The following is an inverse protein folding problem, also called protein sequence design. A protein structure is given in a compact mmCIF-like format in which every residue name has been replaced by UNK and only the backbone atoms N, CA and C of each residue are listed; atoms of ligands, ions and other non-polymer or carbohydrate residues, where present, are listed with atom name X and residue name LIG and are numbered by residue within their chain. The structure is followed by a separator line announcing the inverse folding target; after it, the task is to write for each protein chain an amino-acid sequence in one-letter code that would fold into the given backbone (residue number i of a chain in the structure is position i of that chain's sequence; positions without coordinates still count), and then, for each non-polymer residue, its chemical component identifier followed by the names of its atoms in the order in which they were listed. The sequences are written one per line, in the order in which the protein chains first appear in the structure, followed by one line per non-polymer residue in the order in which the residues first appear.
data_IF_905945857753
#
_entry.id   IF_905945857753
#
_cell.length_a   1.000
_cell.length_b   1.000
_cell.length_c   1.000
_cell.angle_alpha   90.00
_cell.angle_beta   90.00
_cell.angle_gamma   90.00
#
_symmetry.space_group_name_H-M   'P 1'
#
loop_
_entity.id
_entity.type
_entity.pdbx_description
1 polymer ?
#
# COMPACT_ATOMS: atom_id res chain seq x y z
N UNK A 1 19.97 -2.69 -2.67
CA UNK A 1 19.39 -2.75 -4.07
C UNK A 1 19.33 -1.42 -4.53
N UNK A 2 19.50 -0.88 -5.91
CA UNK A 2 19.45 -0.21 -6.39
C UNK A 2 18.51 0.48 -6.97
N UNK A 3 18.17 1.67 -6.76
CA UNK A 3 16.61 2.38 -7.59
C UNK A 3 17.34 2.92 -8.68
N UNK A 4 16.60 3.24 -10.33
CA UNK A 4 16.73 4.27 -10.84
C UNK A 4 16.18 4.26 -11.77
N UNK A 5 15.99 5.58 -12.15
CA UNK A 5 15.00 6.45 -12.90
C UNK A 5 15.32 6.54 -14.41
N UNK A 6 14.32 5.79 -15.15
CA UNK A 6 14.88 6.20 -16.46
C UNK A 6 14.31 7.16 -17.32
N UNK A 7 15.35 8.28 -17.61
CA UNK A 7 14.68 9.52 -18.13
C UNK A 7 13.95 9.33 -19.41
N UNK A 8 12.32 10.20 -19.72
CA UNK A 8 11.83 9.45 -21.02
C UNK A 8 10.60 10.35 -20.66
N UNK A 9 9.30 10.39 -21.47
CA UNK A 9 8.30 11.11 -22.04
C UNK A 9 7.15 10.25 -22.54
N UNK A 10 7.49 9.31 -22.85
CA UNK A 10 6.85 7.61 -22.87
C UNK A 10 6.18 7.23 -21.54
N UNK A 11 4.81 7.70 -21.37
CA UNK A 11 4.02 7.21 -20.63
C UNK A 11 3.64 5.61 -19.72
N UNK A 12 3.57 5.02 -21.29
CA UNK A 12 3.40 3.48 -21.07
C UNK A 12 4.54 2.62 -21.21
N UNK A 13 5.74 3.26 -21.08
CA UNK A 13 6.86 2.32 -21.08
C UNK A 13 7.07 2.20 -19.60
N UNK A 14 7.32 0.70 -19.53
CA UNK A 14 7.88 -0.27 -18.64
C UNK A 14 8.73 -0.23 -18.62
N UNK A 15 9.54 0.38 -17.26
CA UNK A 15 10.93 0.63 -17.16
C UNK A 15 11.40 -0.92 -17.27
N UNK A 16 13.00 -0.74 -17.54
CA UNK A 16 13.85 -1.85 -17.79
C UNK A 16 15.16 -2.20 -16.74
N UNK A 17 15.42 -3.47 -15.92
CA UNK A 17 16.74 -3.10 -15.66
C UNK A 17 17.89 -3.04 -16.06
N UNK A 18 19.10 -2.51 -15.82
CA UNK A 18 20.24 -1.68 -15.89
C UNK A 18 20.86 -3.14 -16.50
N UNK A 19 21.73 -3.48 -17.49
CA UNK A 19 22.06 -4.94 -17.60
C UNK A 19 23.39 -5.39 -16.18
N UNK A 20 23.84 -4.51 -15.84
CA UNK A 20 25.02 -4.75 -14.30
C UNK A 20 24.12 -4.83 -13.05
N UNK A 21 22.68 -4.84 -13.32
CA UNK A 21 22.15 -4.94 -12.24
C UNK A 21 20.99 -6.13 -12.31
N UNK A 22 21.12 -6.92 -11.55
CA UNK A 22 20.15 -8.20 -11.28
C UNK A 22 18.64 -7.90 -10.05
N UNK A 23 19.45 -7.03 -9.25
CA UNK A 23 18.17 -6.60 -7.69
C UNK A 23 18.52 -5.53 -8.31
N UNK A 24 17.31 -4.65 -8.55
CA UNK A 24 16.93 -3.04 -9.02
C UNK A 24 15.31 -2.51 -8.89
N UNK A 25 14.80 -1.43 -7.98
CA UNK A 25 13.88 -1.28 -8.52
C UNK A 25 14.24 0.02 -9.68
N UNK A 26 13.67 -0.30 -10.98
CA UNK A 26 13.71 0.56 -12.09
C UNK A 26 12.26 1.28 -12.40
N UNK A 27 12.26 2.56 -12.48
CA UNK A 27 10.88 3.78 -12.38
C UNK A 27 11.39 3.84 -14.34
N UNK A 28 10.01 4.61 -14.21
CA UNK A 28 10.12 5.61 -15.38
C UNK A 28 9.43 6.58 -15.24
N UNK A 29 8.76 7.36 -16.39
CA UNK A 29 7.83 8.54 -16.29
C UNK A 29 6.23 8.10 -17.13
N UNK A 30 5.62 8.29 -16.02
CA UNK A 30 4.25 8.48 -16.64
C UNK A 30 3.59 10.12 -16.46
N UNK A 31 2.84 10.16 -17.03
CA UNK A 31 1.94 11.49 -17.38
C UNK A 31 0.31 11.92 -16.78
N UNK A 32 0.35 10.56 -15.75
CA UNK A 32 -1.38 10.73 -15.11
C UNK A 32 -1.33 11.77 -14.05
N UNK A 33 -2.31 12.25 -14.26
CA UNK A 33 -2.36 13.72 -13.78
C UNK A 33 -3.97 13.96 -12.56
N UNK A 34 -3.57 14.22 -11.29
CA UNK A 34 -4.42 14.06 -10.24
C UNK A 34 -4.85 15.56 -9.87
N UNK A 35 -5.58 16.04 -10.74
CA UNK A 35 -6.31 17.13 -11.08
C UNK A 35 -4.90 18.44 -11.05
N UNK A 36 -4.32 18.77 -11.88
CA UNK A 36 -2.77 19.55 -11.60
C UNK A 36 -1.89 18.98 -10.95
N UNK A 37 -2.11 17.87 -10.33
CA UNK A 37 -0.61 17.16 -9.71
C UNK A 37 -0.55 15.75 -10.20
N UNK A 38 1.05 15.73 -10.94
CA UNK A 38 1.15 14.58 -11.67
C UNK A 38 2.37 13.87 -10.40
N UNK A 39 2.38 12.96 -9.90
CA UNK A 39 3.29 12.34 -9.21
C UNK A 39 3.52 11.06 -9.32
N UNK A 40 2.83 10.26 -10.64
CA UNK A 40 2.64 9.00 -10.58
C UNK A 40 4.08 8.80 -11.62
N UNK A 41 4.90 7.87 -11.01
CA UNK A 41 5.85 7.06 -12.32
C UNK A 41 5.49 5.30 -12.56
N UNK A 42 5.64 4.89 -13.52
CA UNK A 42 5.93 3.33 -13.50
C UNK A 42 7.08 2.96 -12.83
N UNK A 43 6.87 1.89 -12.03
CA UNK A 43 7.36 0.73 -11.01
C UNK A 43 7.58 -0.74 -11.55
N UNK A 44 8.97 -1.08 -12.10
CA UNK A 44 9.09 -2.68 -11.64
C UNK A 44 10.00 -2.94 -10.82
N UNK A 45 9.84 -4.03 -9.91
CA UNK A 45 10.98 -4.87 -9.12
C UNK A 45 11.30 -5.54 -10.18
N UNK A 46 12.96 -5.21 -9.90
CA UNK A 46 13.48 -6.80 -10.92
C UNK A 46 14.57 -7.58 -9.76
N UNK A 47 14.15 -8.69 -9.05
CA UNK A 47 14.86 -9.93 -8.51
C UNK A 47 15.87 -10.65 -9.38
N UNK A 48 16.71 -11.18 -9.09
CA UNK A 48 17.67 -12.05 -9.75
C UNK A 48 17.59 -11.95 -11.69
N UNK A 49 17.17 -10.71 -12.07
CA UNK A 49 17.19 -10.66 -13.42
C UNK A 49 15.77 -10.37 -13.91
N UNK A 50 15.23 -10.79 -13.25
CA UNK A 50 13.74 -11.06 -13.58
C UNK A 50 12.86 -10.21 -12.77
N UNK A 51 11.45 -9.59 -13.74
CA UNK A 51 10.41 -8.57 -13.14
C UNK A 51 9.35 -9.49 -12.42
N UNK A 52 9.75 -8.86 -11.22
CA UNK A 52 8.60 -9.74 -9.79
C UNK A 52 7.84 -8.83 -9.64
N UNK A 53 7.48 -7.51 -9.80
CA UNK A 53 6.48 -6.79 -9.45
C UNK A 53 6.44 -5.45 -10.17
N UNK A 54 5.09 -5.38 -10.85
CA UNK A 54 5.09 -3.87 -11.29
C UNK A 54 3.80 -3.16 -10.19
N UNK A 55 3.93 -1.91 -10.66
CA UNK A 55 3.40 -1.24 -9.74
C UNK A 55 3.73 0.18 -10.01
N UNK A 56 2.97 1.30 -9.23
CA UNK A 56 2.91 2.50 -9.64
C UNK A 56 3.75 3.15 -8.61
N UNK A 57 5.06 3.79 -8.34
CA UNK A 57 5.57 4.75 -6.91
C UNK A 57 4.76 6.15 -7.57
N UNK A 58 4.47 6.34 -6.08
CA UNK A 58 4.53 8.37 -6.19
C UNK A 58 5.05 8.85 -5.37
N UNK A 59 5.29 9.68 -6.17
CA UNK A 59 6.81 10.50 -5.57
C UNK A 59 6.47 12.57 -5.65
N UNK A 60 5.84 12.74 -4.51
CA UNK A 60 5.80 14.59 -3.93
C UNK A 60 7.22 14.86 -4.02
N UNK A 61 7.43 15.89 -5.08
CA UNK A 61 8.51 16.35 -4.57
C UNK A 61 8.09 17.88 -3.84
N UNK A 62 9.11 18.31 -3.00
CA UNK A 62 8.74 20.02 -2.12
C UNK A 62 8.68 21.05 -3.36
N UNK A 63 7.36 21.71 -3.91
CA UNK A 63 7.36 22.60 -4.51
C UNK A 63 6.99 22.36 -5.54
N UNK A 64 7.35 21.42 -5.84
CA UNK A 64 6.43 20.74 -7.36
C UNK A 64 5.56 20.19 -7.77
N UNK A 65 4.90 20.58 -8.58
CA UNK A 65 3.42 19.82 -9.13
C UNK A 65 3.46 18.81 -9.83
N UNK A 66 4.43 18.05 -10.88
CA UNK A 66 4.94 17.10 -11.90
C UNK A 66 6.26 16.72 -11.92
N UNK A 67 6.30 15.71 -10.90
CA UNK A 67 7.30 15.30 -10.45
C UNK A 67 8.40 14.45 -11.58
N UNK A 68 7.67 13.60 -12.05
CA UNK A 68 7.93 12.82 -13.72
C UNK A 68 8.79 13.80 -14.73
N UNK A 69 8.26 14.92 -14.75
CA UNK A 69 8.81 16.04 -15.53
C UNK A 69 9.87 16.81 -14.83
N UNK A 70 9.77 17.51 -13.38
CA UNK A 70 11.11 17.38 -12.66
C UNK A 70 12.13 16.74 -12.53
N UNK A 71 12.17 14.88 -12.43
CA UNK A 71 12.77 14.12 -12.82
C UNK A 71 13.63 14.04 -14.04
N UNK A 72 13.27 14.16 -15.13
CA UNK A 72 13.55 14.93 -16.49
C UNK A 72 14.59 15.82 -16.22
N UNK A 73 14.10 17.04 -15.60
CA UNK A 73 14.95 18.64 -15.54
C UNK A 73 16.10 18.06 -14.83
N UNK A 74 16.25 16.97 -13.47
CA UNK A 74 17.08 16.83 -12.27
C UNK A 74 18.08 16.19 -13.12
N UNK A 75 17.47 14.99 -14.47
CA UNK A 75 18.33 14.09 -15.34
C UNK A 75 19.61 15.26 -16.61
N UNK A 76 18.71 16.16 -16.66
CA UNK A 76 19.27 16.94 -17.59
C UNK A 76 20.08 18.13 -17.40
N UNK A 77 20.10 18.39 -15.50
CA UNK A 77 20.68 19.25 -14.91
C UNK A 77 22.22 18.51 -14.30
N UNK A 78 22.11 17.36 -14.56
CA UNK A 78 23.68 16.21 -14.33
C UNK A 78 23.31 15.39 -13.09
N UNK A 79 22.00 14.88 -12.98
CA UNK A 79 21.58 13.95 -12.04
C UNK A 79 21.68 12.67 -12.86
N UNK A 80 22.08 11.64 -12.32
CA UNK A 80 22.94 10.49 -12.38
C UNK A 80 21.43 9.52 -12.78
N UNK A 81 20.58 9.65 -11.61
CA UNK A 81 19.37 9.40 -12.14
C UNK A 81 19.14 8.06 -10.88
N UNK A 82 20.08 7.92 -10.58
CA UNK A 82 19.97 6.90 -8.94
C UNK A 82 19.24 7.65 -7.81
N UNK A 83 18.69 7.02 -7.03
CA UNK A 83 18.33 7.42 -6.05
C UNK A 83 19.33 7.17 -4.52
N UNK A 84 19.47 8.11 -3.56
CA UNK A 84 18.31 9.28 -3.40
C UNK A 84 18.72 10.40 -4.30
N UNK A 85 17.62 11.07 -4.50
CA UNK A 85 17.66 12.28 -5.33
C UNK A 85 18.85 13.19 -4.25
N UNK A 86 19.44 13.80 -4.93
CA UNK A 86 20.59 14.69 -3.94
C UNK A 86 19.53 16.58 -3.67
N UNK A 87 19.86 16.70 -3.34
CA UNK A 87 19.90 18.44 -2.93
C UNK A 87 18.12 18.18 -2.64
N UNK A 88 17.47 17.40 -2.74
CA UNK A 88 15.94 17.63 -3.31
C UNK A 88 15.28 16.91 -2.12
N UNK A 89 13.84 17.55 -1.48
CA UNK A 89 13.22 17.24 -0.69
C UNK A 89 11.79 16.22 -1.18
N UNK A 90 11.54 15.44 -0.88
CA UNK A 90 10.55 14.32 -1.39
C UNK A 90 10.28 13.31 -0.79
N UNK A 91 8.83 13.14 -0.96
CA UNK A 91 8.77 11.66 -0.42
C UNK A 91 7.97 10.95 -1.46
N UNK A 92 8.00 9.36 -1.21
CA UNK A 92 7.43 8.53 -2.10
C UNK A 92 6.40 7.61 -1.22
N UNK A 93 5.67 7.30 -2.10
CA UNK A 93 4.52 6.22 -1.36
C UNK A 93 4.32 5.41 -2.58
N UNK A 94 4.68 3.61 -2.65
CA UNK A 94 4.69 2.32 -3.69
C UNK A 94 3.09 2.30 -3.39
N UNK A 95 2.68 2.22 -4.32
CA UNK A 95 0.83 1.91 -4.70
C UNK A 95 0.34 0.32 -4.58
N UNK A 96 1.19 -0.41 -4.27
CA UNK A 96 1.21 -1.96 -4.09
C UNK A 96 1.61 -2.25 -2.72
N UNK A 97 0.95 -2.63 -1.92
CA UNK A 97 1.89 -3.04 -0.30
C UNK A 97 2.48 -4.46 -0.40
N UNK A 98 2.00 -5.07 -1.75
CA UNK A 98 3.16 -6.10 -1.32
C UNK A 98 5.17 -5.87 -2.16
N UNK A 99 5.26 -4.70 -2.25
CA UNK A 99 6.05 -3.93 -2.41
C UNK A 99 7.08 -4.77 -1.46
N UNK A 100 6.59 -3.79 -0.38
CA UNK A 100 7.32 -4.32 0.90
C UNK A 100 7.59 -5.73 1.39
N UNK A 101 6.28 -6.43 1.38
CA UNK A 101 6.78 -8.13 1.68
C UNK A 101 7.94 -8.97 0.78
N UNK A 102 7.78 -8.27 -0.47
CA UNK A 102 8.67 -8.68 -1.23
C UNK A 102 9.88 -8.52 -1.31
N UNK A 103 10.11 -6.76 -0.68
CA UNK A 103 11.83 -6.58 -0.71
C UNK A 103 11.86 -7.20 0.66
N UNK A 104 11.47 -7.44 1.45
CA UNK A 104 11.51 -8.02 3.12
C UNK A 104 12.13 -9.83 2.80
N UNK A 105 11.15 -10.03 2.06
CA UNK A 105 11.64 -11.74 1.49
C UNK A 105 12.76 -11.70 0.84
N UNK A 106 13.10 -10.65 -0.30
CA UNK A 106 14.57 -10.98 -1.36
C UNK A 106 15.35 -10.83 -0.93
N UNK A 107 15.68 -9.73 -0.12
CA UNK A 107 16.96 -8.74 0.08
C UNK A 107 16.89 -8.84 1.60
N UNK A 108 16.04 -9.18 2.66
CA UNK A 108 16.02 -9.27 4.20
C UNK A 108 15.58 -7.85 4.73
N UNK A 109 15.45 -8.01 5.84
CA UNK A 109 14.79 -6.86 6.47
C UNK A 109 15.76 -5.49 6.55
N UNK A 110 16.97 -5.53 6.40
CA UNK A 110 18.24 -4.65 6.69
C UNK A 110 18.18 -3.93 5.38
N UNK A 111 18.75 -4.42 3.91
CA UNK A 111 18.62 -4.43 2.86
C UNK A 111 16.94 -3.41 2.45
N UNK A 112 16.12 -4.49 2.74
CA UNK A 112 15.03 -3.60 2.41
C UNK A 112 14.75 -2.16 3.22
N UNK A 113 14.72 -1.63 4.29
CA UNK A 113 15.30 -1.10 5.25
C UNK A 113 15.76 0.18 4.29
N UNK A 114 17.04 0.15 3.98
CA UNK A 114 17.70 0.53 3.17
C UNK A 114 16.72 1.53 2.15
N UNK A 115 16.35 0.18 1.39
CA UNK A 115 15.16 0.61 -0.22
C UNK A 115 14.30 2.01 0.11
N UNK A 116 13.61 1.95 1.67
CA UNK A 116 12.56 2.41 1.83
C UNK A 116 12.88 3.96 1.89
N UNK A 117 14.63 3.83 2.90
CA UNK A 117 15.40 5.16 2.59
C UNK A 117 15.62 5.69 1.38
N UNK A 118 15.83 5.25 0.75
CA UNK A 118 16.38 5.52 -0.58
C UNK A 118 15.40 6.13 -1.61
N UNK A 119 14.41 5.56 -1.60
CA UNK A 119 13.47 6.52 -2.30
C UNK A 119 12.22 7.31 -1.46
N UNK A 120 12.83 7.23 -0.07
CA UNK A 120 12.24 8.12 1.07
C UNK A 120 10.65 7.62 1.02
N UNK A 121 10.61 6.60 1.40
CA UNK A 121 8.86 6.16 1.40
C UNK A 121 8.43 6.79 2.69
N UNK A 122 7.05 7.12 2.35
CA UNK A 122 6.90 8.35 3.03
C UNK A 122 5.74 7.56 4.67
N UNK A 123 4.77 6.24 4.61
CA UNK A 123 5.35 5.38 5.56
C UNK A 123 5.85 5.57 6.76
N UNK A 124 7.11 4.54 6.07
CA UNK A 124 8.81 4.26 6.66
C UNK A 124 9.31 5.67 7.49
N UNK A 125 9.27 6.36 6.82
CA UNK A 125 10.24 8.14 7.12
C UNK A 125 8.95 8.78 8.28
N UNK A 126 7.79 8.50 8.20
CA UNK A 126 6.83 9.10 9.13
C UNK A 126 6.67 8.32 10.49
N UNK A 127 6.44 6.97 10.19
CA UNK A 127 6.40 6.15 11.51
C UNK A 127 7.19 5.39 12.16
N UNK A 128 8.35 5.30 10.97
CA UNK A 128 9.72 4.84 12.08
C UNK A 128 10.94 5.47 12.36
N UNK A 129 11.20 6.23 11.21
CA UNK A 129 12.30 7.18 11.30
C UNK A 129 11.86 8.52 11.70
N UNK A 130 10.70 9.13 12.22
CA UNK A 130 9.79 10.17 12.03
C UNK A 130 11.33 11.28 12.18
N UNK A 131 11.22 11.65 10.52
CA UNK A 131 11.39 12.65 9.82
C UNK A 131 10.75 14.04 9.35
N UNK A 132 11.47 14.68 9.68
CA UNK A 132 10.56 16.58 10.40
C UNK A 132 9.99 16.58 8.93
N UNK A 133 10.63 16.51 7.54
CA UNK A 133 10.21 16.74 6.45
C UNK A 133 9.79 16.27 5.57
N UNK A 134 9.82 15.13 6.16
CA UNK A 134 8.46 13.73 5.61
C UNK A 134 7.37 14.60 5.71
N UNK A 135 7.30 14.14 7.50
CA UNK A 135 6.00 14.66 8.01
C UNK A 135 5.25 16.27 7.65
N UNK A 136 5.91 17.01 7.19
CA UNK A 136 5.85 18.34 6.55
C UNK A 136 4.83 17.87 5.23
N UNK A 137 5.49 16.92 4.53
CA UNK A 137 5.04 16.68 2.77
C UNK A 137 4.36 16.06 3.06
N UNK A 138 3.97 14.96 3.82
CA UNK A 138 2.49 14.16 4.07
C UNK A 138 1.34 15.19 4.87
N UNK A 139 2.01 16.48 5.15
CA UNK A 139 0.45 17.54 6.29
C UNK A 139 0.07 18.00 4.49
N UNK A 140 0.87 18.18 3.49
CA UNK A 140 0.10 19.05 2.45
C UNK A 140 -0.90 18.35 1.79
N UNK A 141 -1.86 19.13 1.13
CA UNK A 141 -3.58 18.91 0.64
C UNK A 141 -2.76 18.15 -0.64
N UNK A 142 -1.59 18.52 -1.35
CA UNK A 142 -1.47 17.56 -2.47
C UNK A 142 -0.87 16.01 -2.14
N UNK A 143 -0.17 15.67 -1.17
CA UNK A 143 -0.07 14.16 -0.38
C UNK A 143 -1.67 13.36 -0.65
N UNK A 144 -2.78 14.01 0.13
CA UNK A 144 -4.05 13.29 -0.42
C UNK A 144 -4.51 13.38 -1.62
N UNK A 145 -3.84 14.55 -2.13
CA UNK A 145 -4.83 14.88 -3.93
C UNK A 145 -4.13 13.70 -4.53
N UNK A 146 -2.86 13.42 -4.80
CA UNK A 146 -2.19 12.90 -5.50
C UNK A 146 -1.54 11.26 -5.06
N UNK A 147 -0.14 11.46 -4.23
CA UNK A 147 0.00 10.47 -3.93
C UNK A 147 -1.19 9.17 -2.86
N UNK A 148 -2.05 10.02 -2.28
CA UNK A 148 -3.00 8.71 -1.55
C UNK A 148 -4.04 8.90 -2.13
N UNK A 149 -4.24 8.93 -3.48
CA UNK A 149 -5.72 8.75 -4.85
C UNK A 149 -6.02 7.39 -4.97
N UNK A 150 -5.29 6.61 -4.62
CA UNK A 150 -5.85 4.91 -5.31
C UNK A 150 -5.53 4.33 -3.72
N UNK A 151 -6.41 3.55 -3.80
CA UNK A 151 -6.46 2.42 -2.83
C UNK A 151 -5.27 1.63 -1.91
N UNK A 152 -4.61 1.44 -3.09
CA UNK A 152 -3.71 0.59 -3.28
C UNK A 152 -2.37 1.37 -2.53
N UNK A 153 -2.27 2.71 -2.52
CA UNK A 153 -1.16 3.62 -2.24
C UNK A 153 -1.47 3.75 -0.68
N UNK A 154 -3.07 4.13 -0.74
CA UNK A 154 -3.44 4.39 0.91
C UNK A 154 -3.56 3.53 2.15
N UNK A 155 -3.37 2.30 1.19
CA UNK A 155 -3.33 1.11 2.31
C UNK A 155 -1.71 0.83 2.21
N UNK A 156 -0.80 0.88 1.53
CA UNK A 156 0.23 0.77 1.25
C UNK A 156 1.52 1.53 2.38
N UNK A 157 0.63 3.08 1.98
CA UNK A 157 1.35 3.92 3.31
C UNK A 157 0.79 3.80 4.42
N UNK A 158 -0.40 2.96 5.06
CA UNK A 158 -1.29 3.26 6.18
C UNK A 158 -0.41 2.29 6.84
N UNK A 159 -0.44 0.65 6.08
CA UNK A 159 0.33 -0.90 6.59
C UNK A 159 1.53 -0.78 6.46
N UNK A 160 2.17 -0.63 5.48
CA UNK A 160 3.54 -1.18 4.59
C UNK A 160 4.58 -0.81 5.50
N UNK A 161 4.59 -0.03 6.35
CA UNK A 161 6.07 0.80 7.58
C UNK A 161 5.46 -0.66 8.52
N UNK A 162 4.77 -1.18 8.82
CA UNK A 162 4.25 -1.72 9.96
C UNK A 162 5.04 -3.07 10.25
N UNK A 163 5.02 -3.83 8.64
CA UNK A 163 5.64 -5.05 8.01
C UNK A 163 7.01 -5.01 9.21
N UNK A 164 7.91 -4.03 8.99
CA UNK A 164 9.10 -3.21 9.31
C UNK A 164 9.68 -3.46 11.03
N UNK A 165 8.25 -2.67 11.73
CA UNK A 165 8.33 -3.00 13.04
C UNK A 165 8.13 -4.65 14.06
N UNK A 166 7.70 -5.20 13.05
CA UNK A 166 7.67 -7.23 13.30
C UNK A 166 6.39 -7.10 14.35
N UNK A 167 5.92 -5.54 13.99
CA UNK A 167 4.40 -6.02 14.61
C UNK A 167 3.84 -7.22 13.84
N UNK A 168 3.82 -8.83 14.12
CA UNK A 168 3.19 -9.37 13.28
C UNK A 168 1.67 -9.04 13.38
N UNK A 169 1.94 -9.06 11.66
CA UNK A 169 0.43 -8.89 11.37
C UNK A 169 -0.38 -10.23 11.65
N UNK A 170 -0.44 -10.26 13.19
CA UNK A 170 -1.45 -11.48 13.71
C UNK A 170 -2.72 -10.39 13.37
N UNK A 171 -3.65 -11.71 12.24
CA UNK A 171 -4.89 -11.32 12.04
C UNK A 171 -5.48 -11.26 13.29
N UNK A 172 -5.71 -10.42 14.33
CA UNK A 172 -6.35 -10.26 15.17
C UNK A 172 -8.10 -10.79 15.46
N UNK A 173 -8.11 -11.50 16.22
CA UNK A 173 -9.29 -12.94 16.65
C UNK A 173 -10.37 -11.33 16.36
N UNK A 174 -11.39 -11.68 15.59
CA UNK A 174 -12.49 -10.78 16.10
C UNK A 174 -13.93 -11.18 15.40
N UNK A 175 -14.76 -10.70 16.10
CA UNK A 175 -16.32 -11.30 15.85
C UNK A 175 -17.25 -10.64 14.77
N UNK A 176 -17.76 -11.61 14.16
CA UNK A 176 -18.20 -11.17 13.37
C UNK A 176 -19.93 -11.10 13.48
N UNK A 177 -20.53 -10.16 13.73
CA UNK A 177 -22.02 -10.33 14.19
C UNK A 177 -22.78 -9.98 12.70
N UNK A 178 -23.58 -11.38 12.41
CA UNK A 178 -24.45 -11.41 11.28
C UNK A 178 -25.73 -11.29 11.92
N UNK A 179 -26.39 -10.70 11.00
CA UNK A 179 -27.19 -10.31 11.07
C UNK A 179 -28.77 -11.03 10.82
N UNK A 180 -29.41 -11.56 11.72
CA UNK A 180 -31.17 -13.01 11.19
C UNK A 180 -32.00 -12.16 10.80
N UNK A 181 -32.89 -12.62 10.13
CA UNK A 181 -33.93 -11.95 9.53
C UNK A 181 -35.20 -11.45 10.89
N UNK A 182 -35.01 -11.86 12.20
CA UNK A 182 -35.58 -11.14 13.23
C UNK A 182 -35.01 -10.07 13.52
N UNK A 183 -34.28 -9.52 13.00
CA UNK A 183 -33.48 -8.47 13.46
C UNK A 183 -32.39 -8.52 14.69
N UNK A 184 -32.22 -9.80 14.94
CA UNK A 184 -31.04 -10.38 16.26
C UNK A 184 -29.87 -10.72 15.57
N UNK A 185 -28.59 -10.28 16.10
CA UNK A 185 -27.26 -10.04 15.45
C UNK A 185 -26.39 -11.35 16.08
N UNK A 186 -26.04 -12.92 15.82
CA UNK A 186 -25.68 -13.68 15.68
C UNK A 186 -23.94 -13.91 15.80
N UNK A 187 -23.05 -13.48 16.87
CA UNK A 187 -21.82 -13.75 16.78
C UNK A 187 -21.02 -14.50 16.07
N UNK A 188 -20.17 -14.76 15.30
CA UNK A 188 -19.62 -15.68 14.63
C UNK A 188 -17.51 -14.96 14.98
N UNK A 189 -17.49 -16.05 15.60
CA UNK A 189 -15.57 -15.96 16.11
C UNK A 189 -14.81 -16.23 15.42
N UNK A 190 -13.92 -15.24 14.30
CA UNK A 190 -12.82 -15.39 13.67
C UNK A 190 -11.95 -15.57 14.91
N UNK A 191 -11.31 -16.61 14.99
CA UNK A 191 -9.76 -16.88 15.91
C UNK A 191 -8.65 -17.47 14.95
N UNK A 192 -7.70 -16.48 15.05
CA UNK A 192 -6.63 -17.07 14.36
C UNK A 192 -5.32 -17.37 15.10
N UNK A 193 -5.16 -16.19 16.61
CA UNK A 193 -4.47 -16.65 17.32
C UNK A 193 -4.81 -17.85 18.26
N UNK A 194 -5.05 -19.05 17.62
CA UNK A 194 -5.23 -20.57 18.63
C UNK A 194 -4.42 -21.69 18.00
N UNK A 195 -3.83 -22.43 19.22
CA UNK A 195 -3.21 -23.73 19.01
C UNK A 195 -3.54 -24.64 18.43
N UNK A 196 -4.80 -24.83 18.16
CA UNK A 196 -5.38 -26.13 17.88
C UNK A 196 -5.86 -26.29 16.26
N UNK A 197 -4.89 -25.15 15.63
CA UNK A 197 -5.26 -24.95 14.07
C UNK A 197 -4.22 -24.40 13.86
N UNK A 198 -3.53 -24.85 12.38
CA UNK A 198 -2.33 -23.71 11.54
C UNK A 198 -2.60 -22.26 12.04
N UNK A 199 -2.05 -21.50 12.01
CA UNK A 199 -2.27 -20.41 11.81
C UNK A 199 -2.66 -20.05 10.80
N UNK A 200 -3.50 -18.62 11.13
CA UNK A 200 -4.50 -18.16 9.77
C UNK A 200 -5.74 -19.05 8.77
N UNK A 201 -6.32 -20.11 9.57
CA UNK A 201 -7.10 -20.59 9.26
C UNK A 201 -8.43 -20.97 9.80
N UNK A 202 -9.53 -20.14 9.46
CA UNK A 202 -10.84 -20.64 9.97
C UNK A 202 -11.52 -21.41 9.12
N UNK A 203 -12.87 -22.34 9.90
CA UNK A 203 -13.39 -23.65 9.70
C UNK A 203 -15.26 -22.82 9.43
N UNK A 204 -16.00 -22.96 8.56
CA UNK A 204 -17.17 -22.75 8.69
C UNK A 204 -17.54 -23.64 8.13
N UNK A 205 -18.22 -24.56 8.75
CA UNK A 205 -18.92 -26.08 8.83
C UNK A 205 -20.48 -25.89 8.70
N UNK A 206 -21.45 -26.52 8.30
CA UNK A 206 -23.12 -26.62 8.92
C UNK A 206 -23.46 -27.48 7.76
N UNK A 207 -24.83 -27.69 8.07
CA UNK A 207 -26.04 -28.20 6.86
C UNK A 207 -25.98 -27.31 5.39
N UNK A 208 -26.09 -27.92 4.45
CA UNK A 208 -26.71 -27.17 3.30
C UNK A 208 -28.19 -26.36 4.12
N UNK A 209 -27.89 -25.21 2.82
CA UNK A 209 -28.84 -23.87 3.52
C UNK A 209 -29.01 -23.42 4.57
N UNK A 210 -27.97 -23.87 5.74
CA UNK A 210 -27.51 -22.99 7.01
C UNK A 210 -27.51 -21.88 7.07
N UNK A 211 -26.51 -21.23 5.74
CA UNK A 211 -25.97 -19.64 5.52
C UNK A 211 -24.70 -19.54 5.57
N UNK A 212 -23.92 -20.36 5.51
CA UNK A 212 -22.79 -20.70 5.33
C UNK A 212 -22.21 -19.40 4.36
N UNK A 213 -22.55 -19.70 3.27
CA UNK A 213 -22.42 -18.55 1.93
C UNK A 213 -22.32 -16.92 2.06
N UNK A 214 -24.27 -16.93 2.72
CA UNK A 214 -24.35 -15.83 3.12
C UNK A 214 -23.62 -14.83 4.42
N UNK A 215 -22.97 -15.97 5.60
CA UNK A 215 -22.17 -15.47 6.50
C UNK A 215 -20.70 -14.70 5.59
N UNK A 216 -20.23 -15.70 4.70
CA UNK A 216 -18.64 -14.95 3.52
C UNK A 216 -19.45 -14.31 2.99
N UNK A 217 -20.51 -13.64 2.21
CA UNK A 217 -21.05 -12.82 1.85
C UNK A 217 -21.09 -11.64 2.38
N UNK A 218 -21.73 -11.24 3.47
CA UNK A 218 -21.87 -10.40 4.66
C UNK A 218 -21.06 -10.14 4.95
N UNK A 219 -19.32 -10.64 5.40
CA UNK A 219 -18.20 -10.26 6.06
C UNK A 219 -17.63 -9.84 4.97
N UNK A 220 -17.83 -9.82 3.85
CA UNK A 220 -17.29 -9.21 2.26
C UNK A 220 -17.58 -8.07 2.30
N UNK A 221 -19.46 -7.30 2.02
CA UNK A 221 -19.73 -6.86 1.84
C UNK A 221 -19.64 -5.44 3.09
N UNK A 222 -19.66 -5.95 4.64
CA UNK A 222 -19.07 -5.52 5.88
C UNK A 222 -17.95 -4.67 5.83
N UNK A 223 -16.61 -5.66 4.65
CA UNK A 223 -15.52 -4.87 5.06
C UNK A 223 -15.23 -4.18 3.94
N UNK A 224 -16.07 -4.35 2.73
CA UNK A 224 -16.37 -3.27 1.32
C UNK A 224 -16.67 -1.87 1.98
N UNK A 225 -17.47 -2.35 2.95
CA UNK A 225 -18.31 -0.86 3.03
C UNK A 225 -19.63 -0.80 2.00
N UNK A 226 -20.03 -2.01 0.79
CA UNK A 226 -20.99 -1.98 -0.01
C UNK A 226 -21.85 -2.46 0.48
N UNK A 227 -23.40 -2.62 -0.30
CA UNK A 227 -24.52 -3.24 -0.09
C UNK A 227 -24.88 -2.88 1.76
N UNK A 228 -25.21 -4.22 1.88
CA UNK A 228 -25.40 -4.03 3.67
C UNK A 228 -24.98 -3.54 4.72
N UNK A 229 -23.05 -3.50 3.89
CA UNK A 229 -22.27 -2.47 4.89
C UNK A 229 -22.32 -1.55 4.65
N UNK A 230 -22.74 -0.66 3.44
CA UNK A 230 -22.83 0.59 3.15
C UNK A 230 -23.24 1.64 5.09
N UNK A 231 -22.29 2.88 4.67
CA UNK A 231 -22.15 2.98 6.26
C UNK A 231 -23.75 3.72 6.21
N UNK A 232 -24.33 4.14 5.59
CA UNK A 232 -26.04 4.27 5.44
C UNK A 232 -26.82 3.38 6.06
N UNK A 233 -26.45 2.03 5.35
CA UNK A 233 -27.54 0.77 5.81
C UNK A 233 -27.21 0.42 7.37
N UNK A 234 -25.82 0.66 7.53
CA UNK A 234 -25.59 0.56 8.90
C UNK A 234 -26.10 1.26 9.92
N UNK A 235 -26.16 2.59 9.97
CA UNK A 235 -26.46 3.36 10.63
C UNK A 235 -28.58 3.20 10.61
N UNK A 236 -28.82 3.13 9.51
CA UNK A 236 -30.45 2.87 9.27
C UNK A 236 -31.03 1.13 9.99
N UNK A 237 -29.88 0.68 9.97
CA UNK A 237 -30.66 -0.45 11.02
C UNK A 237 -29.41 -0.46 12.01
N UNK A 238 -29.35 0.16 12.68
CA UNK A 238 -28.42 0.52 14.16
C UNK A 238 -27.71 -0.98 14.60
N UNK A 239 -26.92 -1.39 13.55
CA UNK A 239 -26.18 -2.75 13.38
C UNK A 239 -25.16 -2.24 13.52
N UNK A 240 -23.40 -2.95 14.49
CA UNK A 240 -22.44 -2.61 14.16
C UNK A 240 -21.91 -4.10 13.82
N UNK A 241 -21.41 -4.61 12.88
CA UNK A 241 -20.56 -5.55 12.16
C UNK A 241 -19.64 -6.11 12.55
N UNK A 242 -18.77 -5.91 13.68
CA UNK A 242 -17.29 -5.88 14.14
C UNK A 242 -17.41 -5.41 15.62
N UNK A 243 -16.68 -6.36 16.34
CA UNK A 243 -16.47 -6.59 17.57
C UNK A 243 -15.17 -5.38 17.95
N UNK A 244 -14.28 -5.13 16.90
CA UNK A 244 -13.30 -4.33 16.97
C UNK A 244 -13.68 -3.58 15.94
N UNK A 245 -12.40 -2.37 15.60
CA UNK A 245 -13.05 -1.09 14.66
C UNK A 245 -11.69 -1.97 13.22
N UNK A 246 -12.57 -2.62 12.86
CA UNK A 246 -12.15 -3.40 11.45
C UNK A 246 -12.57 -2.34 10.34
N UNK A 247 -12.74 -1.44 10.84
CA UNK A 247 -13.23 0.13 9.69
C UNK A 247 -11.80 -0.25 8.77
N UNK A 248 -12.56 -0.16 7.61
CA UNK A 248 -11.36 0.19 6.32
C UNK A 248 -10.91 0.86 6.26
N UNK A 249 -9.51 1.57 6.97
CA UNK A 249 -9.09 2.73 6.25
C UNK A 249 -8.73 2.81 5.12
#
# INVERSE_FOLDING_TARGET
MKVFYHKGDKWRWTPTRLETEQNMLALSFNNWDDYGIGTTLNAVLYIDGKNFLEFALKLLIEDDKYSPKKLNQLRDEGWDGFFPIPNTNYVSVPSDIDFYQTIIVKLGIDDAKQVLVDIKDAGYLTNIVNDSDANKLVGHNDFDTSPLREAGARKAYSDGWRIFEQQESSINNFTLFTRKYNGSSEPINFKFNSNSLPYDINILIGPNGIGKSYTLKSLVEYWLGVDSGSKTTLEEQEHTPFDTDLSPI
#
